data_IF_685838484664
#
_entry.id   IF_685838484664
#
_cell.length_a   1.000
_cell.length_b   1.000
_cell.length_c   1.000
_cell.angle_alpha   90.00
_cell.angle_beta   90.00
_cell.angle_gamma   90.00
#
_symmetry.space_group_name_H-M   'P 1'
#
loop_
_entity.id
_entity.type
_entity.pdbx_description
1 polymer ?
#
# COMPACT_ATOMS: atom_id res chain seq x y z
N UNK A 1 12.58 27.42 25.39
CA UNK A 1 12.21 25.82 24.29
C UNK A 1 12.45 26.77 23.36
N UNK A 2 13.68 26.79 22.65
CA UNK A 2 13.88 27.07 21.22
C UNK A 2 12.92 26.67 20.31
N UNK A 3 12.36 26.88 19.56
CA UNK A 3 11.53 26.45 18.36
C UNK A 3 12.75 26.63 17.02
N UNK A 4 13.41 25.62 16.68
CA UNK A 4 13.90 25.65 15.53
C UNK A 4 13.37 25.73 14.20
N UNK A 5 13.52 27.44 13.85
CA UNK A 5 12.70 27.89 13.15
C UNK A 5 12.55 27.46 11.41
N UNK A 6 14.14 27.27 11.56
CA UNK A 6 14.53 26.55 9.88
C UNK A 6 14.11 25.49 10.18
N UNK A 7 14.51 24.50 10.68
CA UNK A 7 13.93 23.17 11.07
C UNK A 7 12.30 22.81 10.37
N UNK A 8 11.58 23.55 10.50
CA UNK A 8 9.85 23.53 10.73
C UNK A 8 9.82 24.18 9.15
N UNK A 9 10.70 25.20 8.76
CA UNK A 9 10.39 25.58 7.27
C UNK A 9 10.81 24.43 6.02
N UNK A 10 11.74 23.58 7.05
CA UNK A 10 12.10 22.53 5.62
C UNK A 10 10.49 21.33 5.66
N UNK A 11 10.32 21.40 7.31
CA UNK A 11 9.59 20.42 7.28
C UNK A 11 8.41 20.74 6.41
N UNK A 12 7.86 21.72 6.81
CA UNK A 12 6.40 22.45 5.65
C UNK A 12 6.89 22.52 4.29
N UNK A 13 7.83 22.29 3.81
CA UNK A 13 8.59 22.87 2.16
C UNK A 13 8.29 21.41 1.61
N UNK A 14 8.92 20.55 2.13
CA UNK A 14 8.87 18.51 2.63
C UNK A 14 7.20 18.36 2.57
N UNK A 15 6.30 18.48 3.70
CA UNK A 15 5.05 18.23 3.47
C UNK A 15 4.26 18.90 2.07
N UNK A 16 4.53 20.10 1.44
CA UNK A 16 3.94 20.18 0.20
C UNK A 16 4.43 19.48 -1.21
N UNK A 17 5.99 19.11 -0.50
CA UNK A 17 6.21 18.23 -2.07
C UNK A 17 5.95 16.76 -2.01
N UNK A 18 5.64 16.47 -1.07
CA UNK A 18 5.24 15.53 -0.55
C UNK A 18 3.53 14.83 -0.75
N UNK A 19 2.67 16.15 -0.51
CA UNK A 19 1.47 16.30 -1.19
C UNK A 19 1.55 16.18 -2.70
N UNK A 20 2.13 16.97 -2.97
CA UNK A 20 2.57 17.04 -4.37
C UNK A 20 2.31 15.49 -5.35
N UNK A 21 3.26 15.07 -4.77
CA UNK A 21 4.07 13.74 -5.33
C UNK A 21 2.53 12.70 -4.98
N UNK A 22 1.90 12.74 -4.63
CA UNK A 22 0.57 11.81 -3.82
C UNK A 22 -0.58 12.84 -4.57
N UNK A 23 -0.98 14.08 -5.04
CA UNK A 23 -1.89 14.62 -5.49
C UNK A 23 -2.82 13.14 -7.04
N UNK A 24 -2.16 13.05 -7.41
CA UNK A 24 -2.64 12.30 -8.84
C UNK A 24 -3.20 11.26 -8.18
N UNK A 25 -2.53 9.89 -7.29
CA UNK A 25 -2.96 9.19 -6.56
C UNK A 25 -3.89 9.22 -6.05
N UNK A 26 -3.85 9.93 -4.86
CA UNK A 26 -5.10 10.85 -4.07
C UNK A 26 -6.49 10.79 -4.81
N UNK A 27 -6.29 11.59 -5.93
CA UNK A 27 -7.76 12.00 -6.99
C UNK A 27 -8.03 11.29 -7.14
N UNK A 28 -7.47 9.93 -7.98
CA UNK A 28 -7.60 8.81 -8.71
C UNK A 28 -8.33 7.87 -7.85
N UNK A 29 -7.82 7.89 -6.56
CA UNK A 29 -8.24 6.82 -5.68
C UNK A 29 -10.04 7.45 -5.14
N UNK A 30 -9.95 8.80 -5.01
CA UNK A 30 -11.37 9.32 -4.67
C UNK A 30 -12.25 9.26 -5.78
N UNK A 31 -11.84 9.71 -6.78
CA UNK A 31 -12.93 9.14 -7.73
C UNK A 31 -13.33 7.63 -8.05
N UNK A 32 -12.23 6.98 -8.20
CA UNK A 32 -12.92 5.89 -7.72
C UNK A 32 -13.75 5.00 -6.67
N UNK A 33 -13.10 5.47 -5.63
CA UNK A 33 -14.37 5.18 -4.44
C UNK A 33 -15.84 5.93 -4.80
N UNK A 34 -15.90 7.35 -5.01
CA UNK A 34 -17.06 7.88 -5.10
C UNK A 34 -17.92 7.05 -6.30
N UNK A 35 -17.29 6.69 -7.96
CA UNK A 35 -17.62 5.92 -8.27
C UNK A 35 -18.37 4.31 -7.60
N UNK A 36 -17.85 3.54 -6.87
CA UNK A 36 -18.41 2.62 -6.50
C UNK A 36 -19.05 2.51 -5.40
N UNK A 37 -19.02 3.78 -4.45
CA UNK A 37 -20.38 4.36 -3.28
C UNK A 37 -21.69 4.95 -4.32
N UNK A 38 -21.66 4.73 -5.19
CA UNK A 38 -22.57 5.82 -5.60
C UNK A 38 -24.15 6.11 -5.64
N UNK A 39 -24.16 4.06 -5.78
CA UNK A 39 -25.86 3.68 -5.40
C UNK A 39 -25.90 3.34 -4.03
N UNK A 40 -24.79 3.78 -3.27
CA UNK A 40 -24.99 3.03 -1.85
C UNK A 40 -26.41 4.28 -0.65
N UNK A 41 -26.88 3.72 0.19
CA UNK A 41 -27.73 4.68 1.14
C UNK A 41 -26.48 5.45 1.61
N UNK A 42 -27.14 6.35 1.96
CA UNK A 42 -26.44 8.28 2.35
C UNK A 42 -25.42 7.29 3.25
N UNK A 43 -25.86 7.16 4.58
CA UNK A 43 -25.00 7.00 5.92
C UNK A 43 -23.90 6.09 5.28
N UNK A 44 -24.18 4.49 4.63
CA UNK A 44 -23.02 3.95 4.18
C UNK A 44 -22.03 4.45 2.97
N UNK A 45 -22.83 5.45 2.23
CA UNK A 45 -21.87 5.86 1.57
C UNK A 45 -20.42 7.17 2.06
N UNK A 46 -21.62 7.76 2.74
CA UNK A 46 -21.11 8.65 3.81
C UNK A 46 -19.35 8.48 4.35
N UNK A 47 -19.72 7.15 5.28
CA UNK A 47 -18.92 5.92 6.47
C UNK A 47 -17.86 5.42 5.17
N UNK A 48 -17.99 5.39 3.90
CA UNK A 48 -17.10 5.00 3.14
C UNK A 48 -16.53 5.66 2.47
N UNK A 49 -16.83 7.19 1.68
CA UNK A 49 -16.13 8.27 1.96
C UNK A 49 -15.26 8.55 2.76
N UNK A 50 -15.50 8.50 4.26
CA UNK A 50 -15.08 9.24 4.92
C UNK A 50 -13.30 7.91 5.34
N UNK A 51 -13.78 7.08 5.26
CA UNK A 51 -12.92 5.57 5.44
C UNK A 51 -11.94 5.74 4.29
N UNK A 52 -12.29 6.08 3.15
CA UNK A 52 -11.37 6.49 2.20
C UNK A 52 -10.12 7.72 2.18
N UNK A 53 -10.53 8.66 2.95
CA UNK A 53 -9.99 10.39 3.18
C UNK A 53 -9.19 9.63 4.56
N UNK A 54 -9.55 8.88 5.76
CA UNK A 54 -8.61 8.51 6.47
C UNK A 54 -7.55 7.85 6.20
N UNK A 55 -7.61 6.86 4.89
CA UNK A 55 -6.67 6.17 4.11
C UNK A 55 -5.45 6.98 3.26
N UNK A 56 -6.09 8.15 2.73
CA UNK A 56 -5.20 8.90 2.11
C UNK A 56 -4.44 10.07 3.08
N UNK A 57 -5.18 10.08 4.57
CA UNK A 57 -3.92 11.32 5.58
C UNK A 57 -3.09 9.98 6.28
N UNK A 58 -3.70 8.90 6.04
CA UNK A 58 -2.48 7.88 6.91
C UNK A 58 -1.17 8.04 6.28
N UNK A 59 -1.21 8.42 4.81
CA UNK A 59 -0.12 8.35 4.03
C UNK A 59 0.99 9.73 3.77
N UNK A 60 0.27 10.72 3.92
CA UNK A 60 0.57 11.88 4.25
C UNK A 60 1.43 11.83 5.32
N UNK A 61 2.55 13.41 5.27
CA UNK A 61 3.45 13.92 6.42
C UNK A 61 2.52 14.76 7.18
N UNK A 62 1.97 14.15 8.49
CA UNK A 62 1.44 14.98 9.87
C UNK A 62 2.93 15.50 10.44
N UNK A 63 1.82 16.55 10.33
CA UNK A 63 3.67 18.20 10.99
C UNK A 63 3.82 17.72 12.62
N UNK A 64 2.50 17.59 13.27
CA UNK A 64 2.93 16.98 14.54
C UNK A 64 3.27 15.79 14.75
N UNK A 65 2.94 14.90 14.19
CA UNK A 65 3.04 13.08 14.54
C UNK A 65 4.87 13.19 13.94
N UNK A 66 5.26 13.69 12.79
CA UNK A 66 6.70 13.40 12.80
C UNK A 66 7.40 15.01 12.62
N UNK A 67 7.37 15.83 13.16
CA UNK A 67 7.81 17.06 13.92
C UNK A 67 9.55 16.63 14.23
N UNK A 68 9.75 14.99 14.06
CA UNK A 68 11.27 14.68 14.71
C UNK A 68 11.61 13.86 13.17
N UNK A 69 11.07 13.64 11.90
CA UNK A 69 11.31 13.20 10.60
C UNK A 69 12.63 13.48 10.31
N UNK A 70 13.62 12.47 10.22
CA UNK A 70 14.50 12.66 9.41
C UNK A 70 14.47 12.59 8.08
N UNK A 71 14.53 14.14 7.67
CA UNK A 71 14.29 14.48 6.30
C UNK A 71 15.57 13.34 5.37
N UNK A 72 16.65 13.91 5.96
CA UNK A 72 17.80 13.34 5.14
C UNK A 72 17.29 11.65 4.39
N UNK A 73 16.89 11.01 5.22
CA UNK A 73 16.48 9.80 5.29
C UNK A 73 15.44 9.34 4.05
N UNK A 74 14.44 10.73 4.95
CA UNK A 74 13.43 10.47 4.02
C UNK A 74 13.36 10.89 2.15
N UNK A 75 14.38 11.52 1.95
CA UNK A 75 15.06 12.28 1.16
C UNK A 75 15.97 11.27 -0.01
N UNK A 76 16.69 10.62 0.77
CA UNK A 76 17.13 8.78 0.43
C UNK A 76 16.23 8.36 -0.37
N UNK A 77 14.96 8.08 0.60
CA UNK A 77 14.65 6.88 0.31
C UNK A 77 13.70 7.36 -1.46
N UNK A 78 13.02 8.37 -0.96
CA UNK A 78 12.24 9.16 -2.23
C UNK A 78 12.97 9.22 -3.12
N UNK A 79 13.79 9.70 -3.47
CA UNK A 79 15.11 9.71 -4.75
C UNK A 79 15.35 8.34 -4.81
N UNK A 80 15.36 7.56 -4.50
CA UNK A 80 15.77 6.36 -4.59
C UNK A 80 17.27 6.18 -4.68
N UNK A 81 18.15 7.06 -4.05
CA UNK A 81 19.06 6.57 -3.45
C UNK A 81 20.02 5.64 -3.51
N UNK A 82 21.39 5.23 -3.86
CA UNK A 82 21.41 3.61 -3.78
C UNK A 82 21.68 3.41 -2.23
N UNK A 83 20.86 2.68 -1.68
CA UNK A 83 21.18 2.12 0.10
C UNK A 83 21.65 1.29 -0.35
N UNK A 84 22.39 0.84 0.67
CA UNK A 84 22.76 -0.65 0.90
C UNK A 84 22.24 -1.24 2.33
N UNK A 85 21.74 -2.48 2.26
CA UNK A 85 21.32 -2.86 3.30
C UNK A 85 22.07 -3.30 4.01
N UNK A 86 22.50 -3.21 5.78
CA UNK A 86 23.27 -3.82 6.42
C UNK A 86 23.11 -4.85 7.10
N UNK A 87 23.23 -6.14 6.87
CA UNK A 87 22.54 -7.23 7.58
C UNK A 87 22.51 -7.47 9.25
N UNK A 88 23.72 -7.10 9.35
CA UNK A 88 23.89 -7.12 11.01
C UNK A 88 23.32 -6.29 11.98
N UNK A 89 22.81 -5.07 11.22
CA UNK A 89 22.42 -4.16 11.89
C UNK A 89 20.56 -3.84 11.50
N UNK A 90 20.96 -4.70 10.21
CA UNK A 90 19.09 -5.11 10.00
C UNK A 90 18.99 -3.07 9.57
N UNK A 91 19.48 -2.72 8.86
CA UNK A 91 19.75 -1.32 8.49
C UNK A 91 19.73 -0.69 6.84
N UNK A 92 19.08 -0.19 6.43
CA UNK A 92 19.70 0.55 5.37
C UNK A 92 20.65 1.59 5.82
N UNK A 93 21.84 1.78 5.03
CA UNK A 93 22.53 2.54 4.64
C UNK A 93 23.17 3.29 3.40
N UNK A 94 22.59 4.69 3.57
CA UNK A 94 23.37 5.60 2.66
C UNK A 94 24.48 5.90 2.63
N UNK A 95 25.69 5.63 1.76
CA UNK A 95 27.38 5.91 1.85
C UNK A 95 27.00 6.95 0.75
N UNK A 96 28.25 8.17 1.65
CA UNK A 96 28.48 9.16 0.89
C UNK A 96 29.49 9.85 0.73
N UNK A 97 30.12 9.94 -0.39
CA UNK A 97 31.77 10.74 -0.19
C UNK A 97 32.12 11.42 1.01
N UNK A 98 33.20 11.76 1.98
CA UNK A 98 33.28 12.92 3.11
C UNK A 98 31.70 13.15 3.27
N UNK A 99 31.14 12.09 4.02
CA UNK A 99 30.45 12.60 4.96
C UNK A 99 29.53 11.33 5.58
N UNK A 100 29.51 11.20 6.84
CA UNK A 100 28.73 10.32 7.77
C UNK A 100 27.41 9.33 7.19
N UNK A 101 27.87 7.88 6.83
CA UNK A 101 26.88 7.19 6.58
C UNK A 101 25.79 7.57 7.20
N UNK A 102 24.26 7.60 6.35
CA UNK A 102 23.09 7.88 7.14
C UNK A 102 22.01 6.77 7.07
N UNK A 103 21.93 6.32 8.43
CA UNK A 103 21.09 5.06 8.65
C UNK A 103 19.59 5.58 8.44
N UNK A 104 19.38 4.42 7.31
CA UNK A 104 17.67 4.19 7.09
C UNK A 104 17.35 3.11 7.56
N UNK A 105 16.55 2.97 8.83
CA UNK A 105 16.18 2.13 9.77
C UNK A 105 14.64 1.70 8.22
N UNK A 106 14.69 0.22 8.00
CA UNK A 106 13.24 -0.12 7.90
C UNK A 106 12.12 -0.24 8.72
N UNK A 107 10.86 0.08 8.29
CA UNK A 107 9.62 0.61 8.92
C UNK A 107 9.35 1.52 10.03
N UNK A 108 10.56 2.60 9.80
CA UNK A 108 10.36 3.83 10.71
C UNK A 108 9.64 5.17 9.68
N UNK A 109 8.99 6.00 10.19
CA UNK A 109 8.23 6.91 9.42
C UNK A 109 9.23 7.28 8.07
N UNK A 110 10.30 7.60 7.92
CA UNK A 110 11.09 7.90 7.11
C UNK A 110 11.36 7.68 6.04
N UNK A 111 11.33 6.03 6.46
CA UNK A 111 11.32 4.79 5.41
C UNK A 111 10.13 4.89 4.56
N UNK A 112 8.96 4.69 5.67
CA UNK A 112 7.99 4.03 5.01
C UNK A 112 7.42 5.54 4.46
N UNK A 113 7.25 6.56 4.52
CA UNK A 113 6.72 7.76 3.64
C UNK A 113 7.67 8.51 2.82
N UNK A 114 9.19 7.95 2.57
CA UNK A 114 9.97 8.10 1.70
C UNK A 114 9.64 6.75 0.29
N UNK A 115 8.98 5.38 0.75
CA UNK A 115 8.98 4.23 -0.25
C UNK A 115 7.60 5.29 -1.07
N UNK A 116 6.15 5.22 0.25
CA UNK A 116 5.20 6.23 -0.58
C UNK A 116 5.49 7.28 -1.31
N UNK A 117 6.09 7.81 -1.33
CA UNK A 117 6.65 9.57 -1.87
C UNK A 117 6.88 8.90 -3.45
N UNK A 118 8.20 7.95 -3.25
CA UNK A 118 8.99 7.27 -4.53
C UNK A 118 7.60 6.35 -5.34
N UNK A 119 7.03 5.97 -5.02
CA UNK A 119 5.85 5.12 -5.81
C UNK A 119 5.26 5.72 -6.32
N UNK A 120 4.57 6.90 -5.64
CA UNK A 120 3.49 8.01 -6.21
C UNK A 120 4.60 8.85 -7.23
N UNK A 121 5.20 9.40 -6.79
CA UNK A 121 6.32 9.83 -8.26
C UNK A 121 6.25 8.87 -9.50
N UNK A 122 6.36 8.21 -9.32
CA UNK A 122 6.54 6.59 -10.06
C UNK A 122 5.40 6.60 -10.93
N UNK A 123 4.18 7.08 -10.62
CA UNK A 123 2.69 7.51 -11.03
C UNK A 123 1.70 5.72 -10.44
N UNK A 124 2.53 5.08 -9.41
CA UNK A 124 1.56 4.36 -8.77
C UNK A 124 0.22 4.72 -8.35
N UNK A 125 -0.93 3.63 -8.47
CA UNK A 125 -2.13 3.65 -7.63
C UNK A 125 -1.80 3.88 -6.19
N UNK A 126 -2.92 4.41 -5.49
CA UNK A 126 -3.22 4.43 -4.25
C UNK A 126 -2.91 3.30 -3.26
N UNK A 127 -3.70 2.36 -3.69
CA UNK A 127 -4.17 1.32 -3.91
C UNK A 127 -2.92 0.09 -3.81
N UNK A 128 -1.97 0.37 -5.10
CA UNK A 128 -0.57 -0.32 -5.17
C UNK A 128 0.36 0.23 -4.04
N UNK A 129 0.40 1.39 -3.91
CA UNK A 129 1.36 1.78 -2.57
C UNK A 129 0.87 1.67 -1.09
N UNK A 130 -0.50 1.62 -1.27
CA UNK A 130 -0.53 0.89 0.40
C UNK A 130 0.18 -0.64 0.58
N UNK A 131 -0.19 -1.42 -0.50
CA UNK A 131 0.28 -2.79 0.08
C UNK A 131 1.74 -2.98 0.29
N UNK A 132 2.44 -1.97 -0.70
CA UNK A 132 3.93 -2.12 -0.97
C UNK A 132 4.14 -0.91 1.14
N UNK A 133 3.62 -0.48 1.44
CA UNK A 133 3.67 0.98 2.48
C UNK A 133 3.56 -0.48 3.73
N UNK A 134 2.41 -1.46 3.46
CA UNK A 134 2.11 -2.32 4.77
C UNK A 134 3.42 -3.78 4.64
N UNK A 135 3.72 -3.77 3.63
CA UNK A 135 5.01 -4.83 3.66
C UNK A 135 6.50 -4.13 4.05
N UNK A 136 6.57 -2.80 3.78
CA UNK A 136 8.15 -2.56 4.14
C UNK A 136 7.43 -2.34 6.06
N UNK A 137 6.63 -1.60 6.39
CA UNK A 137 6.72 -1.63 7.81
C UNK A 137 6.51 -2.87 8.62
N UNK A 138 6.37 -4.22 8.01
CA UNK A 138 6.17 -5.53 8.16
C UNK A 138 7.76 -6.09 8.09
N UNK A 139 8.45 -5.93 7.08
CA UNK A 139 9.89 -6.47 6.91
C UNK A 139 11.22 -6.37 8.13
N UNK A 140 10.72 -6.22 9.06
CA UNK A 140 11.77 -5.73 10.76
C UNK A 140 11.16 -7.81 10.84
N UNK A 141 10.22 -8.10 10.64
CA UNK A 141 10.28 -9.50 11.28
C UNK A 141 11.07 -10.23 9.67
N UNK A 142 11.51 -12.03 10.75
CA UNK A 142 12.50 -12.66 10.14
C UNK A 142 11.61 -13.33 8.78
N UNK A 143 12.04 -12.54 7.58
CA UNK A 143 11.61 -13.53 6.19
C UNK A 143 12.15 -15.07 6.59
N UNK A 144 11.39 -15.89 7.59
CA UNK A 144 11.91 -16.93 7.40
C UNK A 144 11.65 -17.20 5.74
N UNK A 145 12.23 -17.57 5.18
CA UNK A 145 12.39 -18.41 3.45
C UNK A 145 11.23 -19.55 3.78
N UNK A 146 10.04 -19.05 3.60
CA UNK A 146 9.63 -21.08 3.80
C UNK A 146 10.46 -22.29 3.70
N UNK A 147 10.93 -23.03 4.32
CA UNK A 147 11.43 -23.83 4.47
C UNK A 147 11.44 -24.82 3.33
N UNK A 148 10.43 -25.00 3.15
CA UNK A 148 9.57 -25.91 1.72
C UNK A 148 8.69 -24.39 1.07
N UNK A 149 9.43 -25.27 -0.40
CA UNK A 149 8.37 -24.76 -1.55
C UNK A 149 6.73 -25.33 -0.82
N UNK A 150 5.87 -25.18 -0.92
CA UNK A 150 4.58 -25.15 -0.81
C UNK A 150 4.00 -26.23 -2.18
N UNK A 151 4.18 -27.57 -1.81
CA UNK A 151 3.98 -28.25 -2.74
C UNK A 151 2.09 -28.16 -3.01
N UNK A 152 2.23 -27.43 -3.66
CA UNK A 152 0.34 -27.81 -4.38
C UNK A 152 0.36 -28.78 -5.16
N UNK A 153 0.09 -30.23 -4.00
CA UNK A 153 -0.75 -31.34 -4.46
C UNK A 153 -1.61 -31.08 -5.08
N UNK A 154 -1.87 -31.00 -6.72
CA UNK A 154 -3.16 -31.05 -7.64
C UNK A 154 -3.84 -32.45 -6.83
N UNK A 155 -4.55 -31.86 -5.99
CA UNK A 155 -5.94 -33.21 -5.51
C UNK A 155 -6.79 -32.98 -7.19
N UNK A 156 -7.12 -33.83 -7.35
CA UNK A 156 -8.16 -34.16 -8.48
C UNK A 156 -9.34 -33.84 -8.48
N UNK A 157 -9.58 -32.83 -9.48
CA UNK A 157 -10.60 -31.83 -9.30
C UNK A 157 -11.61 -33.31 -8.92
N UNK A 158 -12.91 -33.30 -8.21
CA UNK A 158 -13.51 -34.25 -8.37
C UNK A 158 -14.58 -33.77 -9.72
N UNK A 159 -14.88 -34.61 -11.04
CA UNK A 159 -15.87 -33.93 -12.35
C UNK A 159 -16.43 -33.75 -11.51
N UNK A 160 -17.53 -32.37 -11.84
CA UNK A 160 -18.46 -31.88 -11.67
C UNK A 160 -19.56 -32.80 -12.12
N UNK A 161 -20.47 -33.02 -10.99
CA UNK A 161 -21.86 -33.35 -11.04
C UNK A 161 -22.40 -33.21 -11.82
N UNK A 162 -22.56 -33.59 -13.15
CA UNK A 162 -23.82 -33.16 -14.26
C UNK A 162 -24.54 -32.96 -13.95
N UNK A 163 -25.56 -32.76 -13.67
CA UNK A 163 -27.24 -32.29 -12.73
C UNK A 163 -28.19 -33.24 -14.21
N UNK A 164 -28.33 -33.80 -14.92
CA UNK A 164 -29.39 -34.32 -15.94
C UNK A 164 -30.79 -34.54 -14.96
N UNK A 165 -31.40 -33.33 -15.74
CA UNK A 165 -32.25 -33.12 -14.73
C UNK A 165 -33.13 -34.00 -16.29
N UNK A 166 -33.67 -34.98 -15.41
CA UNK A 166 -34.57 -35.63 -15.93
C UNK A 166 -36.55 -34.81 -16.48
N UNK A 167 -36.83 -34.63 -17.55
CA UNK A 167 -38.09 -34.44 -18.10
C UNK A 167 -38.50 -35.78 -18.45
N UNK A 168 -38.86 -36.45 -17.46
CA UNK A 168 -39.80 -37.49 -17.89
C UNK A 168 -41.45 -36.49 -17.99
N UNK A 169 -41.68 -36.84 -19.24
CA UNK A 169 -43.02 -36.07 -19.61
C UNK A 169 -43.35 -37.51 -20.37
N UNK A 170 -44.21 -38.17 -19.11
CA UNK A 170 -45.10 -38.92 -19.97
C UNK A 170 -46.33 -38.57 -20.57
N UNK A 171 -46.24 -39.40 -21.77
CA UNK A 171 -47.50 -39.03 -22.40
C UNK A 171 -47.93 -40.42 -22.76
N UNK A 172 -48.65 -41.28 -21.76
CA UNK A 172 -49.79 -42.60 -22.41
C UNK A 172 -51.15 -42.11 -23.44
N UNK A 173 -50.94 -42.24 -24.23
CA UNK A 173 -52.72 -43.29 -24.51
C UNK A 173 -52.37 -43.99 -25.79
N UNK A 174 -53.06 -45.34 -26.13
CA UNK A 174 -53.34 -45.87 -27.23
C UNK A 174 -54.59 -45.77 -28.13
N UNK A 175 -54.67 -45.75 -29.05
CA UNK A 175 -55.42 -46.44 -29.91
C UNK A 175 -55.56 -45.75 -31.33
N UNK A 176 -55.52 -46.45 -32.92
CA UNK A 176 -56.31 -47.76 -32.54
C UNK A 176 -56.99 -47.85 -33.98
N UNK A 177 -56.26 -48.24 -35.16
CA UNK A 177 -57.15 -48.82 -36.59
C UNK A 177 -56.34 -49.21 -37.17
#
# INVERSE_FOLDING_TARGET
>A
MFVDVERLVELAAEIERHRYLLRAAADGYRWRVARQVEHLDPPDRDMRLAHAERLIDALMIDPIRHNDLDLGAYRAVRDGAPIDFDAERRTYVLRRPGQDPLPIRPGLPEHRLGVIARLAGLGLRLEQIQVVALTTAQAVGPLRAPTTTPQVKRGTTKPSRRNTRTHQGERKRHAGN
#
